data_IF_842546504206
#
_entry.id   IF_842546504206
#
_cell.length_a   1.000
_cell.length_b   1.000
_cell.length_c   1.000
_cell.angle_alpha   90.00
_cell.angle_beta   90.00
_cell.angle_gamma   90.00
#
_symmetry.space_group_name_H-M   'P 1'
#
loop_
_entity.id
_entity.type
_entity.pdbx_description
1 polymer ?
#
# COMPACT_ATOMS: atom_id res chain seq x y z
N UNK A 1 12.34 36.42 -66.54
CA UNK A 1 11.01 35.64 -66.47
C UNK A 1 10.65 34.15 -67.22
N UNK A 2 10.93 33.12 -66.59
CA UNK A 2 11.16 32.23 -66.05
C UNK A 2 11.30 30.60 -66.24
N UNK A 3 12.23 30.44 -64.93
CA UNK A 3 12.83 28.91 -64.90
C UNK A 3 11.67 28.22 -64.17
N UNK A 4 11.18 27.32 -64.24
CA UNK A 4 10.79 25.99 -63.64
C UNK A 4 9.49 25.34 -64.47
N UNK A 5 9.34 23.99 -64.64
CA UNK A 5 9.88 22.97 -63.98
C UNK A 5 9.73 21.49 -64.63
N UNK A 6 10.78 20.59 -64.86
CA UNK A 6 10.32 19.24 -65.25
C UNK A 6 9.73 18.12 -63.72
N UNK A 7 8.79 17.68 -63.67
CA UNK A 7 8.03 16.86 -62.62
C UNK A 7 9.47 15.61 -62.57
N UNK A 8 9.60 15.15 -61.09
CA UNK A 8 9.24 13.84 -61.19
C UNK A 8 9.28 13.69 -59.43
N UNK A 9 8.16 12.64 -59.11
CA UNK A 9 7.61 11.76 -57.85
C UNK A 9 8.64 10.62 -57.42
N UNK A 10 8.80 10.56 -56.45
CA UNK A 10 8.82 9.62 -55.87
C UNK A 10 9.05 9.69 -54.01
N UNK A 11 8.18 9.09 -52.93
CA UNK A 11 8.83 8.92 -52.04
C UNK A 11 9.27 7.90 -51.43
N UNK A 12 10.46 8.39 -50.28
CA UNK A 12 10.57 7.53 -49.54
C UNK A 12 10.59 8.26 -48.10
N UNK A 13 9.98 7.65 -46.83
CA UNK A 13 9.81 8.14 -45.88
C UNK A 13 11.27 8.58 -45.29
N UNK A 14 11.47 9.95 -44.72
CA UNK A 14 11.64 10.49 -43.86
C UNK A 14 11.02 11.65 -42.94
N UNK A 15 10.54 11.45 -41.73
CA UNK A 15 10.69 12.33 -40.74
C UNK A 15 11.26 11.70 -39.71
N UNK A 16 12.32 12.93 -39.30
CA UNK A 16 13.20 13.23 -38.43
C UNK A 16 12.10 13.41 -37.31
N UNK A 17 11.87 13.26 -36.09
CA UNK A 17 11.68 13.60 -35.33
C UNK A 17 12.44 14.58 -34.35
N UNK A 18 12.47 15.68 -34.77
CA UNK A 18 13.26 16.47 -33.77
C UNK A 18 12.48 18.26 -33.96
N UNK A 19 11.92 18.67 -32.93
CA UNK A 19 11.14 19.68 -32.82
C UNK A 19 10.62 20.33 -31.83
N UNK A 20 11.42 20.86 -30.39
CA UNK A 20 11.09 21.63 -29.63
C UNK A 20 9.30 22.05 -29.38
N UNK A 21 8.84 21.87 -28.41
CA UNK A 21 7.28 22.36 -27.97
C UNK A 21 7.51 22.48 -27.04
N UNK A 22 8.24 23.65 -26.26
CA UNK A 22 8.14 23.78 -24.55
C UNK A 22 6.16 23.38 -23.96
N UNK A 23 5.85 22.53 -23.84
CA UNK A 23 4.61 22.08 -23.11
C UNK A 23 4.42 22.07 -22.24
N UNK A 24 4.13 23.14 -20.81
CA UNK A 24 3.11 23.41 -19.81
C UNK A 24 3.44 21.79 -19.15
N UNK A 25 4.24 21.51 -18.39
CA UNK A 25 4.43 20.80 -17.02
C UNK A 25 3.23 20.69 -16.24
N UNK A 26 2.22 21.17 -16.36
CA UNK A 26 0.67 21.66 -15.36
C UNK A 26 -0.42 20.58 -15.63
N UNK A 27 -0.73 19.97 -17.13
CA UNK A 27 -1.25 19.24 -17.41
C UNK A 27 -1.42 17.64 -17.42
N UNK A 28 -0.08 16.96 -17.25
CA UNK A 28 0.00 15.28 -17.24
C UNK A 28 -1.28 14.67 -17.07
N UNK A 29 -2.12 15.15 -17.71
CA UNK A 29 -4.02 15.21 -17.41
C UNK A 29 -4.73 13.75 -17.16
N UNK A 30 -4.06 12.61 -16.32
CA UNK A 30 -4.63 11.16 -16.20
C UNK A 30 -5.09 10.81 -17.16
N UNK A 31 -4.22 10.68 -18.29
CA UNK A 31 -4.96 10.44 -19.98
C UNK A 31 -3.36 9.95 -19.97
N UNK A 32 -2.50 10.24 -19.79
CA UNK A 32 -1.05 9.83 -19.81
C UNK A 32 -0.95 8.38 -19.39
N UNK A 33 -1.82 7.58 -18.39
CA UNK A 33 -1.10 6.08 -17.47
C UNK A 33 -1.91 5.44 -17.66
N UNK A 34 -2.55 5.04 -18.98
CA UNK A 34 -3.12 3.93 -18.74
C UNK A 34 -3.71 2.87 -17.80
N UNK A 35 -2.33 2.31 -17.04
CA UNK A 35 -2.18 1.59 -16.48
C UNK A 35 -2.93 1.83 -14.71
N UNK A 36 -2.53 3.28 -14.57
CA UNK A 36 -3.45 3.59 -13.49
C UNK A 36 -4.87 3.85 -13.50
N UNK A 37 -5.38 3.93 -14.80
CA UNK A 37 -6.70 3.67 -15.04
C UNK A 37 -7.46 2.55 -14.50
N UNK A 38 -6.60 1.34 -15.26
CA UNK A 38 -6.66 -0.05 -15.09
C UNK A 38 -7.01 -0.49 -13.81
N UNK A 39 -5.95 -0.01 -12.85
CA UNK A 39 -5.66 -0.20 -11.78
C UNK A 39 -6.86 0.26 -10.58
N UNK A 40 -7.25 1.62 -10.83
CA UNK A 40 -8.74 2.03 -10.43
C UNK A 40 -9.76 1.33 -10.44
N UNK A 41 -10.24 0.64 -11.98
CA UNK A 41 -11.15 0.02 -12.31
C UNK A 41 -10.97 -1.04 -12.08
N UNK A 42 -9.93 -1.65 -11.12
CA UNK A 42 -9.71 -2.91 -11.16
C UNK A 42 -9.74 -4.39 -12.07
N UNK A 43 -9.70 -3.67 -13.53
CA UNK A 43 -9.40 -4.81 -14.67
C UNK A 43 -8.23 -4.88 -15.04
N UNK A 44 -8.64 -6.31 -14.63
CA UNK A 44 -7.32 -7.43 -14.51
C UNK A 44 -6.61 -7.65 -16.24
N UNK A 45 -7.55 -7.74 -17.12
CA UNK A 45 -7.30 -7.99 -18.67
C UNK A 45 -6.40 -6.91 -19.10
N UNK A 46 -7.34 -5.39 -18.95
CA UNK A 46 -6.64 -4.66 -19.19
C UNK A 46 -5.38 -3.92 -18.20
N UNK A 47 -5.01 -4.14 -17.23
CA UNK A 47 -3.28 -4.17 -16.72
C UNK A 47 -2.75 -5.62 -17.20
N UNK A 48 -2.92 -6.70 -17.64
CA UNK A 48 -2.05 -7.38 -18.48
C UNK A 48 -1.51 -6.36 -19.91
N UNK A 49 -2.29 -6.54 -20.09
CA UNK A 49 -2.29 -5.99 -21.68
C UNK A 49 -1.51 -4.90 -21.63
N UNK A 50 -1.59 -3.65 -20.50
CA UNK A 50 -0.47 -2.48 -20.44
C UNK A 50 0.61 -2.71 -20.25
N UNK A 51 0.85 -3.70 -19.29
CA UNK A 51 2.35 -4.55 -19.15
C UNK A 51 2.92 -5.27 -19.77
N UNK A 52 1.99 -5.98 -20.65
CA UNK A 52 2.62 -6.51 -22.01
C UNK A 52 3.08 -5.86 -22.67
N UNK A 53 2.68 -4.29 -22.63
CA UNK A 53 3.00 -2.80 -23.59
C UNK A 53 3.96 -2.45 -23.34
N UNK A 54 4.78 -3.02 -22.50
CA UNK A 54 5.99 -2.36 -21.81
C UNK A 54 5.51 -0.92 -20.78
N UNK A 55 4.08 -0.76 -20.13
CA UNK A 55 4.30 -0.03 -19.33
C UNK A 55 4.93 -0.16 -18.16
N UNK A 56 5.98 0.99 -17.10
CA UNK A 56 6.02 0.95 -16.17
C UNK A 56 5.18 0.47 -15.30
N UNK A 57 5.09 -0.62 -14.28
CA UNK A 57 4.54 -1.06 -13.16
C UNK A 57 4.98 -0.11 -11.80
N UNK A 58 6.01 0.07 -11.97
CA UNK A 58 6.67 1.10 -10.77
C UNK A 58 6.38 2.66 -10.80
N UNK A 59 5.75 2.87 -12.25
CA UNK A 59 5.58 4.28 -12.17
C UNK A 59 4.52 4.92 -11.05
N UNK A 60 5.18 5.99 -10.54
CA UNK A 60 3.97 6.76 -9.80
C UNK A 60 3.29 8.38 -10.69
N UNK A 61 2.44 8.44 -10.17
CA UNK A 61 1.48 9.84 -10.61
C UNK A 61 1.11 10.21 -9.64
N UNK A 62 0.82 11.74 -9.37
CA UNK A 62 0.89 12.48 -8.37
C UNK A 62 0.64 11.80 -7.26
N UNK A 63 2.50 11.28 -6.62
CA UNK A 63 2.73 10.81 -6.03
C UNK A 63 1.89 9.37 -5.44
N UNK A 64 1.08 8.61 -6.43
CA UNK A 64 0.36 7.58 -6.05
C UNK A 64 0.98 6.73 -7.05
N UNK A 65 1.26 4.93 -6.69
CA UNK A 65 1.84 4.02 -7.42
C UNK A 65 0.18 2.92 -7.86
N UNK A 66 0.25 2.22 -8.40
CA UNK A 66 -0.97 1.48 -9.21
C UNK A 66 -0.80 0.54 -8.12
N UNK A 67 0.42 0.26 -7.32
CA UNK A 67 0.28 -1.18 -6.45
C UNK A 67 -0.72 -0.86 -5.36
N UNK A 68 -0.52 0.66 -4.85
CA UNK A 68 -1.20 1.56 -3.80
C UNK A 68 -2.75 1.40 -3.73
N UNK A 69 -3.23 1.90 -5.36
CA UNK A 69 -4.69 1.88 -5.56
C UNK A 69 -5.31 0.57 -5.49
N UNK A 70 -4.53 -0.31 -5.69
CA UNK A 70 -5.68 -1.42 -5.99
C UNK A 70 -5.52 -1.90 -4.08
N UNK A 71 -4.44 -1.72 -3.39
CA UNK A 71 -4.44 -1.51 -1.82
C UNK A 71 -5.62 -0.88 -1.46
N UNK A 72 -5.81 -0.14 -1.52
CA UNK A 72 -6.89 1.20 -1.47
C UNK A 72 -8.12 0.54 -1.36
N UNK A 73 -8.43 0.07 -3.13
CA UNK A 73 -9.29 -0.48 -3.22
C UNK A 73 -9.57 -2.09 -3.31
N UNK A 74 -9.08 -2.90 -2.76
CA UNK A 74 -9.59 -3.90 -2.24
C UNK A 74 -11.09 -4.52 -2.03
N UNK A 75 -11.64 -3.77 -1.31
CA UNK A 75 -12.83 -3.96 -1.03
C UNK A 75 -13.96 -3.55 -2.09
N UNK A 76 -13.54 -3.53 -3.29
CA UNK A 76 -14.16 -3.31 -4.49
C UNK A 76 -14.05 -4.14 -5.32
N UNK A 77 -12.88 -4.08 -5.86
CA UNK A 77 -12.40 -5.40 -6.95
C UNK A 77 -11.78 -7.15 -6.08
N UNK A 78 -11.44 -6.93 -4.88
CA UNK A 78 -10.67 -8.07 -4.63
C UNK A 78 -9.15 -7.56 -4.70
N UNK A 79 -8.22 -8.75 -4.91
CA UNK A 79 -7.04 -8.84 -4.56
C UNK A 79 -5.83 -9.24 -6.16
N UNK A 80 -6.98 -9.58 -7.04
CA UNK A 80 -6.61 -10.07 -8.17
C UNK A 80 -5.90 -9.31 -8.76
N UNK A 81 -5.91 -7.87 -8.78
CA UNK A 81 -5.25 -6.65 -9.53
C UNK A 81 -3.88 -6.52 -8.94
N UNK A 82 -3.91 -6.73 -7.59
CA UNK A 82 -2.49 -6.77 -6.46
C UNK A 82 -1.59 -7.95 -6.87
N UNK A 83 -2.28 -9.35 -7.17
CA UNK A 83 -0.99 -10.13 -7.65
C UNK A 83 -0.90 -9.87 -9.19
N UNK A 84 -1.35 -9.58 -9.67
CA UNK A 84 -0.83 -9.10 -11.24
C UNK A 84 0.18 -8.24 -11.41
N UNK A 85 0.13 -7.27 -10.69
CA UNK A 85 0.93 -6.19 -10.46
C UNK A 85 2.26 -6.35 -9.74
N UNK A 86 2.37 -7.44 -8.81
CA UNK A 86 3.19 -8.15 -8.18
C UNK A 86 4.44 -9.09 -8.92
N UNK A 87 3.30 -10.20 -9.87
CA UNK A 87 3.70 -10.93 -10.51
C UNK A 87 4.32 -10.09 -11.62
N UNK A 88 4.15 -8.96 -12.30
CA UNK A 88 4.65 -8.45 -13.17
C UNK A 88 6.03 -7.30 -12.94
N UNK A 89 6.39 -7.63 -11.19
CA UNK A 89 7.52 -7.09 -10.93
C UNK A 89 7.36 -5.86 -10.29
N UNK A 90 6.15 -5.01 -9.95
CA UNK A 90 5.94 -4.40 -8.92
C UNK A 90 6.73 -4.06 -7.64
N UNK A 91 7.08 -3.47 -6.97
CA UNK A 91 8.30 -3.52 -5.65
C UNK A 91 7.04 -2.94 -4.62
N UNK A 92 6.57 -3.71 -3.79
CA UNK A 92 6.11 -3.61 -2.62
C UNK A 92 6.81 -2.85 -1.60
N UNK A 93 7.93 -2.73 -1.61
CA UNK A 93 8.44 -1.86 -0.47
C UNK A 93 8.71 -0.07 -1.53
N UNK A 94 8.33 -0.18 -2.09
CA UNK A 94 7.54 1.55 -2.41
C UNK A 94 6.90 2.49 -1.33
N UNK A 95 7.37 3.40 -1.11
CA UNK A 95 6.82 4.20 -0.12
C UNK A 95 5.20 4.97 -0.18
N UNK A 96 4.52 4.81 -0.07
CA UNK A 96 2.78 4.99 -0.52
C UNK A 96 2.62 6.42 0.91
N UNK A 97 1.90 7.12 0.24
CA UNK A 97 0.81 7.81 1.94
C UNK A 97 -0.11 7.29 2.36
N UNK A 98 -0.22 7.55 3.52
CA UNK A 98 -2.22 6.99 3.46
C UNK A 98 -2.50 8.27 4.89
N UNK A 99 -3.45 8.61 4.99
CA UNK A 99 -4.16 9.13 5.98
C UNK A 99 -4.96 8.11 7.42
N UNK A 100 -4.04 8.35 8.81
CA UNK A 100 -5.15 8.44 9.74
C UNK A 100 -6.83 9.07 9.99
N UNK A 101 -7.53 8.10 10.64
CA UNK A 101 -8.99 8.88 10.95
C UNK A 101 -8.69 10.36 11.55
N UNK A 102 -7.84 10.94 12.51
CA UNK A 102 -7.43 11.93 12.66
C UNK A 102 -7.27 12.50 11.39
N UNK A 103 -6.64 12.38 10.73
CA UNK A 103 -6.34 13.01 9.04
C UNK A 103 -4.95 13.75 8.96
N UNK A 104 -4.04 12.65 9.89
CA UNK A 104 -2.47 12.88 10.11
C UNK A 104 -2.13 11.77 8.86
N UNK A 105 -0.77 12.80 8.03
CA UNK A 105 -0.44 11.71 7.22
C UNK A 105 0.72 10.76 7.22
N UNK A 106 0.69 9.74 6.85
CA UNK A 106 1.75 8.76 7.46
C UNK A 106 2.51 8.14 6.18
N UNK A 107 3.55 8.01 5.78
CA UNK A 107 4.41 7.25 4.70
C UNK A 107 4.96 6.07 5.44
N UNK A 108 5.41 5.65 4.24
CA UNK A 108 6.00 3.97 4.46
C UNK A 108 5.76 2.87 3.18
N UNK A 109 6.16 1.69 3.53
CA UNK A 109 6.17 0.88 2.56
C UNK A 109 4.44 0.54 2.28
N UNK A 110 4.06 -0.30 1.16
CA UNK A 110 2.84 -1.19 0.72
C UNK A 110 2.22 -1.75 2.06
N UNK A 111 3.35 -2.59 2.43
CA UNK A 111 2.90 -3.47 3.85
C UNK A 111 2.20 -2.86 4.93
N UNK A 112 2.83 -1.77 5.45
CA UNK A 112 2.27 -0.26 6.51
C UNK A 112 1.04 0.07 5.88
N UNK A 113 0.77 0.42 4.62
CA UNK A 113 -0.55 0.69 4.41
C UNK A 113 -1.56 -0.61 4.59
N UNK A 114 -1.34 -1.46 3.72
CA UNK A 114 -2.42 -2.34 4.09
C UNK A 114 -2.79 -2.95 5.47
N UNK A 115 -1.44 -2.79 6.38
CA UNK A 115 -2.09 -2.62 7.81
C UNK A 115 -3.26 -1.68 8.21
N UNK A 116 -2.19 -0.62 8.13
CA UNK A 116 -3.12 0.54 8.80
C UNK A 116 -4.33 0.71 8.47
N UNK A 117 -4.64 0.45 7.09
CA UNK A 117 -5.91 0.64 6.52
C UNK A 117 -7.12 -0.79 5.97
N UNK A 118 -6.61 -1.95 7.21
CA UNK A 118 -6.91 -3.15 7.36
C UNK A 118 -7.57 -3.57 5.84
N UNK A 119 -6.60 -3.66 5.07
CA UNK A 119 -6.50 -4.28 3.55
C UNK A 119 -5.73 -5.83 3.85
N UNK A 120 -6.73 -6.72 4.23
CA UNK A 120 -5.97 -7.96 5.31
C UNK A 120 -5.63 -9.01 4.28
N UNK A 121 -6.14 -9.17 3.25
CA UNK A 121 -5.91 -9.93 1.91
C UNK A 121 -4.79 -9.21 1.11
N UNK A 122 -4.73 -8.58 0.93
CA UNK A 122 -3.46 -7.21 0.40
C UNK A 122 -2.17 -7.66 1.19
N UNK A 123 -2.61 -7.77 2.68
CA UNK A 123 -1.37 -7.43 3.46
C UNK A 123 -0.88 -9.05 3.82
N UNK A 124 -1.51 -9.75 3.72
CA UNK A 124 -1.59 -11.70 3.65
C UNK A 124 -0.65 -11.73 2.15
N UNK A 125 -1.41 -10.98 0.97
CA UNK A 125 -0.19 -11.55 -0.25
C UNK A 125 0.72 -10.82 -0.29
N UNK A 126 1.30 -9.45 0.29
CA UNK A 126 2.37 -8.89 0.49
C UNK A 126 3.33 -9.33 1.65
N UNK A 127 2.87 -10.50 2.61
CA UNK A 127 3.79 -11.15 3.05
C UNK A 127 4.14 -12.34 2.67
N UNK A 128 3.35 -12.88 1.88
CA UNK A 128 4.01 -14.16 0.41
C UNK A 128 4.66 -14.22 -0.81
N UNK A 129 4.74 -12.42 -0.23
CA UNK A 129 5.83 -12.25 -1.41
C UNK A 129 7.33 -11.93 -1.33
N UNK A 130 7.98 -12.98 -1.73
CA UNK A 130 9.38 -12.81 -1.38
C UNK A 130 10.17 -11.62 -1.44
N UNK A 131 9.60 -10.61 -2.67
CA UNK A 131 10.38 -9.19 -2.45
C UNK A 131 9.38 -8.25 -1.45
N UNK A 132 9.17 -8.88 -0.67
CA UNK A 132 8.75 -7.51 0.71
C UNK A 132 9.36 -7.54 1.95
N UNK A 133 9.77 -6.25 2.27
CA UNK A 133 10.76 -6.17 3.15
C UNK A 133 10.04 -5.56 4.66
N UNK A 134 10.13 -7.08 5.36
CA UNK A 134 9.42 -7.06 6.20
C UNK A 134 9.76 -6.78 7.60
N UNK A 135 11.13 -6.13 7.32
CA UNK A 135 12.12 -5.39 8.56
C UNK A 135 11.99 -3.60 8.26
N UNK A 136 11.29 -3.14 7.27
CA UNK A 136 10.94 -1.63 7.03
C UNK A 136 10.54 -1.12 8.20
N UNK A 137 10.59 -0.20 8.58
CA UNK A 137 9.85 1.03 8.93
C UNK A 137 9.28 2.15 8.21
N UNK A 138 7.95 2.32 8.98
CA UNK A 138 7.30 3.91 8.35
C UNK A 138 8.16 5.15 8.40
N UNK A 139 7.56 5.81 8.37
CA UNK A 139 7.90 7.48 8.43
C UNK A 139 7.82 7.76 10.30
N UNK A 140 7.25 7.04 11.04
CA UNK A 140 7.11 7.23 12.30
C UNK A 140 8.07 6.21 12.79
N UNK A 141 9.28 5.27 12.13
CA UNK A 141 10.03 4.62 12.82
C UNK A 141 9.08 2.98 13.35
N UNK A 142 8.20 2.56 12.31
CA UNK A 142 7.26 1.48 12.88
C UNK A 142 7.35 0.66 12.49
N UNK A 143 7.68 -0.75 12.84
CA UNK A 143 7.53 -1.94 11.85
C UNK A 143 6.27 -2.00 11.82
N UNK A 144 6.14 -3.17 10.68
CA UNK A 144 5.00 -3.68 10.28
C UNK A 144 3.94 -4.65 11.71
N UNK A 145 5.19 -5.04 12.36
CA UNK A 145 4.48 -5.64 13.45
C UNK A 145 3.99 -4.87 14.42
N UNK A 146 4.59 -3.52 14.83
CA UNK A 146 3.78 -2.44 15.28
C UNK A 146 2.37 -2.17 15.22
N UNK A 147 2.45 -1.91 14.02
CA UNK A 147 0.87 -1.67 13.07
C UNK A 147 -0.02 -2.11 13.14
N UNK A 148 0.71 -4.04 13.40
CA UNK A 148 -0.66 -4.59 13.86
C UNK A 148 -1.44 -4.99 15.24
N UNK A 149 -0.62 -4.12 16.40
CA UNK A 149 -1.11 -4.22 17.42
C UNK A 149 -2.66 -3.01 17.64
N UNK A 150 -2.75 -2.88 16.55
CA UNK A 150 -3.89 -1.29 16.85
C UNK A 150 -4.08 -0.61 17.81
N UNK A 151 -4.37 0.10 17.84
CA UNK A 151 -4.45 1.50 19.04
C UNK A 151 -5.53 1.23 19.37
N UNK A 152 -5.54 0.50 20.25
CA UNK A 152 -7.04 0.42 21.52
C UNK A 152 -7.41 1.71 21.58
N UNK A 153 -7.18 2.63 21.81
CA UNK A 153 -7.51 4.68 21.87
C UNK A 153 -8.25 4.39 20.03
N UNK A 154 -7.82 3.66 19.08
CA UNK A 154 -9.30 4.25 18.05
C UNK A 154 -10.44 2.82 18.20
N UNK A 155 -9.95 1.73 18.65
CA UNK A 155 -11.19 1.21 19.41
C UNK A 155 -11.83 1.45 20.52
N UNK A 156 -11.84 2.09 21.24
CA UNK A 156 -12.46 2.45 22.03
C UNK A 156 -13.99 4.27 21.31
N UNK A 157 -13.01 4.50 20.32
CA UNK A 157 -13.54 5.60 19.65
C UNK A 157 -14.60 4.77 18.70
N UNK A 158 -14.41 3.35 18.06
CA UNK A 158 -14.92 2.81 17.51
C UNK A 158 -16.02 1.98 17.74
N UNK A 159 -16.07 1.96 19.13
CA UNK A 159 -17.09 1.32 19.97
C UNK A 159 -18.22 2.56 19.82
N UNK A 160 -17.79 3.73 20.49
CA UNK A 160 -18.58 5.19 19.99
C UNK A 160 -18.96 5.36 18.70
N UNK A 161 -18.20 4.97 17.49
CA UNK A 161 -18.66 5.44 16.49
C UNK A 161 -19.27 4.45 15.83
N UNK A 162 -18.67 3.13 16.12
CA UNK A 162 -20.03 1.66 16.00
C UNK A 162 -21.94 2.23 15.98
N UNK A 163 -21.96 2.87 17.03
CA UNK A 163 -22.88 3.25 18.00
C UNK A 163 -23.42 4.84 16.89
N UNK A 164 -22.79 5.33 15.87
CA UNK A 164 -23.30 5.78 15.12
C UNK A 164 -22.97 5.55 13.56
N UNK A 165 -22.38 4.85 13.07
CA UNK A 165 -21.94 3.90 11.90
C UNK A 165 -22.86 2.96 11.45
N UNK A 166 -24.28 2.97 11.61
CA UNK A 166 -25.23 2.52 11.02
C UNK A 166 -24.87 3.26 9.73
N UNK A 167 -25.41 4.74 10.08
CA UNK A 167 -24.87 5.79 8.59
C UNK A 167 -23.94 5.73 7.77
N UNK A 168 -22.54 5.44 8.29
CA UNK A 168 -21.49 5.60 7.92
C UNK A 168 -21.03 4.46 6.64
N UNK A 169 -21.60 3.14 6.74
CA UNK A 169 -21.14 2.26 5.89
C UNK A 169 -21.01 2.62 4.47
N UNK A 170 -21.95 3.62 3.82
CA UNK A 170 -22.31 4.14 2.74
C UNK A 170 -21.20 4.69 1.82
N UNK A 171 -20.33 5.70 3.11
CA UNK A 171 -19.64 6.32 3.04
C UNK A 171 -18.03 6.20 3.04
N UNK A 172 -17.37 5.12 3.83
CA UNK A 172 -16.03 4.41 3.69
C UNK A 172 -15.37 3.73 2.36
N UNK A 173 -16.50 3.49 1.55
CA UNK A 173 -15.66 3.07 0.36
C UNK A 173 -14.64 3.96 -0.06
N UNK A 174 -15.40 5.23 -0.40
CA UNK A 174 -14.28 6.87 -1.31
C UNK A 174 -13.52 7.53 -0.93
N UNK A 175 -13.36 7.02 0.57
CA UNK A 175 -12.60 9.19 1.58
C UNK A 175 -11.30 8.01 2.11
N UNK A 176 -11.02 7.06 2.15
CA UNK A 176 -9.95 6.12 2.79
C UNK A 176 -10.17 6.18 4.04
N UNK A 177 -10.97 5.89 4.83
CA UNK A 177 -11.85 5.56 6.19
C UNK A 177 -11.64 4.08 7.01
N UNK A 178 -11.19 4.03 7.97
CA UNK A 178 -11.01 2.67 8.46
C UNK A 178 -11.77 1.65 7.93
N UNK A 179 -11.18 0.51 7.88
CA UNK A 179 -11.77 -0.61 7.41
C UNK A 179 -12.82 -1.35 8.04
N UNK A 180 -13.63 -1.83 7.63
CA UNK A 180 -14.64 -2.26 8.49
C UNK A 180 -14.71 -2.79 9.73
N UNK A 181 -15.29 -3.14 10.95
CA UNK A 181 -15.16 -3.62 12.01
C UNK A 181 -14.25 -4.97 11.94
N UNK A 182 -15.06 -6.00 10.91
CA UNK A 182 -14.47 -7.35 10.46
C UNK A 182 -13.15 -7.26 10.05
N UNK A 183 -12.61 -6.44 9.40
CA UNK A 183 -10.67 -6.44 8.84
C UNK A 183 -10.26 -6.22 10.38
N UNK A 184 -10.43 -5.35 11.35
CA UNK A 184 -9.71 -4.93 11.80
C UNK A 184 -9.85 -6.43 13.44
N UNK A 185 -10.68 -7.19 13.41
CA UNK A 185 -11.07 -8.53 13.77
C UNK A 185 -9.78 -8.83 13.46
N UNK A 186 -9.47 -9.28 12.10
CA UNK A 186 -8.68 -10.09 11.54
C UNK A 186 -6.54 -9.68 12.00
N UNK A 187 -6.55 -8.14 12.85
CA UNK A 187 -5.29 -7.75 13.01
C UNK A 187 -4.55 -8.81 14.00
N UNK A 188 -5.01 -9.40 14.94
CA UNK A 188 -4.49 -10.05 15.82
C UNK A 188 -3.71 -11.64 15.17
N UNK A 189 -4.69 -12.11 13.60
CA UNK A 189 -4.12 -12.90 12.61
C UNK A 189 -2.80 -12.61 12.00
N UNK A 190 -2.82 -11.24 11.70
CA UNK A 190 -1.88 -10.35 11.44
C UNK A 190 -0.52 -10.55 12.11
N UNK A 191 -0.97 -9.83 13.44
CA UNK A 191 0.25 -9.79 14.19
C UNK A 191 0.72 -11.23 14.29
N UNK A 192 0.24 -12.48 14.64
CA UNK A 192 0.76 -13.68 14.88
C UNK A 192 1.60 -14.15 13.37
N UNK A 193 1.25 -14.00 12.30
CA UNK A 193 1.76 -14.05 11.34
C UNK A 193 2.81 -12.98 10.75
N UNK A 194 3.07 -11.87 11.46
CA UNK A 194 4.17 -11.44 11.13
C UNK A 194 5.53 -11.52 12.26
N UNK A 195 4.99 -12.47 13.44
CA UNK A 195 5.47 -12.46 14.63
C UNK A 195 6.55 -13.97 13.98
N UNK A 196 5.64 -14.51 13.14
CA UNK A 196 6.00 -16.43 12.69
C UNK A 196 7.03 -15.59 11.46
N UNK A 197 7.21 -14.88 10.81
CA UNK A 197 8.24 -14.50 10.16
C UNK A 197 9.39 -13.84 10.43
N UNK A 198 9.42 -13.61 11.93
CA UNK A 198 11.20 -13.49 12.58
C UNK A 198 10.85 -11.93 12.70
N UNK A 199 9.85 -10.73 12.51
CA UNK A 199 9.85 -10.22 12.89
C UNK A 199 10.69 -9.74 14.56
N UNK A 200 11.50 -8.93 15.05
CA UNK A 200 11.93 -8.70 16.38
C UNK A 200 10.25 -7.89 17.08
N UNK A 201 10.31 -8.64 18.20
CA UNK A 201 9.10 -7.37 18.57
C UNK A 201 9.90 -7.09 20.12
N UNK A 202 11.20 -6.76 20.63
CA UNK A 202 11.94 -6.16 21.25
C UNK A 202 12.69 -4.65 20.51
N UNK A 203 12.40 -4.65 19.26
CA UNK A 203 12.86 -3.63 18.59
C UNK A 203 12.19 -2.28 19.22
N UNK A 204 12.90 -1.21 19.42
CA UNK A 204 12.88 0.25 19.63
C UNK A 204 12.42 0.65 18.72
N UNK A 205 11.19 1.49 18.95
CA UNK A 205 10.30 2.04 17.41
C UNK A 205 10.82 3.35 18.09
N UNK A 206 10.90 4.87 16.93
CA UNK A 206 10.77 6.00 17.34
C UNK A 206 10.29 6.71 18.57
N UNK A 207 9.27 6.02 19.28
CA UNK A 207 8.59 6.70 20.56
C UNK A 207 9.76 5.88 21.54
N UNK A 208 10.65 5.47 21.29
CA UNK A 208 11.74 4.73 22.48
C UNK A 208 10.96 3.24 22.82
N UNK A 209 9.61 2.95 22.75
CA UNK A 209 8.70 1.94 22.84
C UNK A 209 8.66 0.69 21.88
N UNK A 210 8.97 -0.14 22.70
CA UNK A 210 8.64 -1.65 21.63
C UNK A 210 7.28 -2.16 21.33
N UNK A 211 7.05 -3.13 20.38
CA UNK A 211 6.05 -3.94 20.67
C UNK A 211 5.78 -4.67 21.63
N UNK A 212 6.61 -5.50 21.97
CA UNK A 212 6.55 -5.91 23.45
C UNK A 212 5.92 -5.41 24.84
N UNK A 213 6.88 -3.85 24.88
CA UNK A 213 6.28 -2.40 25.96
C UNK A 213 4.87 -2.37 25.54
N UNK A 214 4.74 -1.95 24.38
CA UNK A 214 3.58 -1.45 23.98
C UNK A 214 2.68 -2.56 24.29
N UNK A 215 2.38 -3.61 23.91
CA UNK A 215 1.29 -4.77 24.65
C UNK A 215 1.34 -4.98 25.86
N UNK A 216 2.04 -5.21 26.82
CA UNK A 216 2.14 -4.69 28.02
C UNK A 216 1.47 -3.51 28.98
N UNK A 217 1.93 -2.64 28.16
CA UNK A 217 1.50 -1.29 28.28
C UNK A 217 -0.32 -1.06 28.25
N UNK A 218 -0.82 -1.67 27.01
CA UNK A 218 -1.80 -1.67 26.82
C UNK A 218 -2.79 -2.44 27.23
N UNK A 219 -2.35 -3.92 27.97
CA UNK A 219 -2.95 -5.00 29.06
C UNK A 219 -3.19 -5.70 27.44
N UNK A 220 -2.45 -5.96 26.65
CA UNK A 220 -2.85 -6.61 25.41
C UNK A 220 -2.45 -8.10 25.67
N UNK A 221 -3.07 -8.81 26.81
CA UNK A 221 -2.66 -10.20 27.26
C UNK A 221 -2.28 -11.16 26.34
N UNK A 222 -3.04 -11.56 25.81
CA UNK A 222 -2.84 -12.67 24.96
C UNK A 222 -1.57 -11.97 23.48
N UNK A 223 -1.42 -10.91 22.92
CA UNK A 223 0.00 -10.84 22.17
C UNK A 223 0.88 -10.44 23.20
N UNK A 224 0.89 -10.34 24.75
CA UNK A 224 2.03 -10.70 25.74
C UNK A 224 2.58 -11.68 25.70
N UNK A 225 1.13 -12.78 25.64
CA UNK A 225 2.03 -14.30 25.92
C UNK A 225 2.37 -14.68 24.86
N UNK A 226 1.73 -14.38 23.23
CA UNK A 226 2.57 -14.76 22.26
C UNK A 226 3.82 -14.50 22.23
N UNK A 227 4.31 -13.53 22.32
CA UNK A 227 5.81 -12.75 22.49
C UNK A 227 6.59 -13.32 22.79
N UNK A 228 5.98 -14.07 24.42
CA UNK A 228 6.61 -14.86 25.32
C UNK A 228 7.11 -16.17 25.07
N UNK A 229 6.35 -16.53 24.26
CA UNK A 229 5.68 -18.39 23.92
C UNK A 229 7.06 -18.23 22.92
N UNK A 230 7.19 -17.37 21.98
CA UNK A 230 7.84 -16.90 20.82
C UNK A 230 9.54 -16.75 20.92
N UNK A 231 9.15 -16.40 22.41
CA UNK A 231 10.73 -15.92 22.83
C UNK A 231 11.29 -15.70 24.18
N UNK A 232 11.23 -17.47 24.42
CA UNK A 232 11.08 -17.70 26.49
C UNK A 232 12.22 -17.68 26.93
N UNK A 233 13.39 -16.88 26.36
CA UNK A 233 14.64 -16.26 26.70
C UNK A 233 14.25 -15.34 27.72
N UNK A 234 13.26 -14.69 27.53
CA UNK A 234 12.87 -13.59 28.11
C UNK A 234 12.79 -13.49 29.41
N UNK A 235 12.27 -15.34 29.63
CA UNK A 235 11.96 -15.15 31.28
C UNK A 235 12.97 -15.57 31.61
N UNK A 236 14.13 -15.92 31.33
CA UNK A 236 15.54 -16.24 32.15
C UNK A 236 16.29 -15.26 32.52
N UNK A 237 15.73 -14.04 31.89
CA UNK A 237 16.97 -12.92 32.30
C UNK A 237 16.00 -12.02 33.55
N UNK A 238 14.95 -12.23 34.30
CA UNK A 238 14.13 -12.29 35.50
C UNK A 238 14.40 -13.20 36.74
N UNK A 239 15.57 -13.81 36.72
CA UNK A 239 16.19 -14.31 38.22
C UNK A 239 17.91 -13.61 38.42
#
# INVERSE_FOLDING_TARGET
MTTSMPTFSDNTHKVKTTGDSVSDERYGSMFDTPLYRAAVSGDCNLVKALIEAGHDVNRSIRSHTAIELVINNELRYGTRPLQILLGAGANPNLWVRWKDYFGNIHQGPCLHLALATGRIASAKILLSSASTNLHACDSAGRTALYISLGNEETHGTLDAMIREMSILNFIASSRGLPAPAAAWNQMPTMFYTLLSNGICPFHKEAHEESVFEKACQAGQVSYVFEIIRNYPQICIRIT
#
